data_IF_041443296441
#
_entry.id   IF_041443296441
#
_cell.length_a   1.000
_cell.length_b   1.000
_cell.length_c   1.000
_cell.angle_alpha   90.00
_cell.angle_beta   90.00
_cell.angle_gamma   90.00
#
_symmetry.space_group_name_H-M   'P 1'
#
loop_
_entity.id
_entity.type
_entity.pdbx_description
1 polymer ?
#
# COMPACT_ATOMS: atom_id res chain seq x y z
N UNK A 1 16.64 -63.87 45.41
CA UNK A 1 17.26 -62.75 45.62
C UNK A 1 16.36 -61.79 44.96
N UNK A 2 15.58 -60.92 46.27
CA UNK A 2 15.09 -59.53 45.77
C UNK A 2 14.27 -59.75 44.37
N UNK A 3 12.81 -59.39 45.79
CA UNK A 3 10.95 -58.82 44.98
C UNK A 3 10.97 -57.38 44.27
N UNK A 4 10.67 -57.21 43.86
CA UNK A 4 9.95 -55.86 43.31
C UNK A 4 9.07 -55.10 43.97
N UNK A 5 9.53 -53.46 44.20
CA UNK A 5 9.16 -52.68 45.05
C UNK A 5 8.53 -51.45 43.92
N UNK A 6 6.78 -51.49 44.15
CA UNK A 6 6.00 -51.00 44.57
C UNK A 6 5.68 -49.23 43.72
N UNK A 7 5.13 -48.69 43.58
CA UNK A 7 3.82 -48.12 44.27
C UNK A 7 2.99 -47.84 42.45
N UNK A 8 1.73 -48.46 42.84
CA UNK A 8 0.28 -47.60 41.66
C UNK A 8 -0.64 -46.43 42.41
N UNK A 9 -1.32 -46.17 41.81
CA UNK A 9 -2.64 -44.98 42.21
C UNK A 9 -2.23 -43.25 41.82
N UNK A 10 -3.04 -42.73 41.02
CA UNK A 10 -4.35 -42.94 40.69
C UNK A 10 -4.58 -41.23 41.69
N UNK A 11 -5.08 -40.30 40.67
CA UNK A 11 -6.03 -39.39 41.57
C UNK A 11 -5.64 -37.87 42.54
N UNK A 12 -5.32 -36.87 42.45
CA UNK A 12 -5.39 -36.01 42.90
C UNK A 12 -6.07 -34.49 42.00
N UNK A 13 -7.09 -34.65 41.49
CA UNK A 13 -8.23 -33.49 41.55
C UNK A 13 -8.27 -32.55 43.13
N UNK A 14 -7.92 -31.46 42.68
CA UNK A 14 -8.95 -30.16 43.81
C UNK A 14 -7.67 -29.34 44.09
N UNK A 15 -7.66 -27.98 44.31
CA UNK A 15 -7.55 -26.64 44.42
C UNK A 15 -7.77 -26.24 44.14
N UNK A 16 -9.36 -25.58 43.99
CA UNK A 16 -10.05 -24.29 44.08
C UNK A 16 -11.23 -24.06 44.91
N UNK A 17 -11.05 -23.58 45.90
CA UNK A 17 -12.13 -24.22 47.53
C UNK A 17 -13.40 -23.24 47.00
N UNK A 18 -14.74 -24.03 46.57
CA UNK A 18 -15.88 -23.66 46.76
C UNK A 18 -16.42 -23.84 48.70
N UNK A 19 -16.52 -22.79 49.04
CA UNK A 19 -17.17 -23.17 50.70
C UNK A 19 -18.88 -22.71 50.03
N UNK A 20 -19.64 -24.01 50.07
CA UNK A 20 -21.05 -23.72 50.37
C UNK A 20 -21.66 -23.89 51.66
N UNK A 21 -22.33 -22.64 51.74
CA UNK A 21 -23.39 -22.72 52.66
C UNK A 21 -24.99 -22.59 51.56
N UNK A 22 -25.95 -22.92 51.81
CA UNK A 22 -26.80 -23.19 51.31
C UNK A 22 -27.80 -22.34 52.28
N UNK A 23 -28.55 -21.61 51.38
CA UNK A 23 -30.05 -21.46 51.93
C UNK A 23 -30.78 -20.64 50.76
N UNK A 24 -32.00 -21.19 50.08
CA UNK A 24 -32.28 -20.91 49.23
C UNK A 24 -33.28 -18.90 48.77
N UNK A 25 -33.02 -19.09 47.48
CA UNK A 25 -33.95 -17.97 46.88
C UNK A 25 -34.46 -18.65 45.18
N UNK A 26 -35.78 -18.75 45.22
CA UNK A 26 -36.58 -18.27 44.12
C UNK A 26 -35.84 -18.62 42.17
N UNK A 27 -36.68 -19.19 41.64
CA UNK A 27 -36.49 -19.53 40.02
C UNK A 27 -37.04 -18.40 39.69
N UNK A 28 -35.65 -17.18 39.35
CA UNK A 28 -36.07 -16.38 38.48
C UNK A 28 -34.60 -15.87 38.11
N UNK A 29 -34.15 -16.37 37.44
CA UNK A 29 -33.21 -16.31 36.52
C UNK A 29 -33.11 -16.88 34.63
N UNK A 30 -34.27 -17.30 34.10
CA UNK A 30 -34.88 -16.87 32.75
C UNK A 30 -35.26 -15.83 32.10
N UNK A 31 -35.29 -14.47 33.14
CA UNK A 31 -35.87 -13.49 32.80
C UNK A 31 -34.70 -12.50 31.92
N UNK A 32 -33.01 -12.21 32.72
CA UNK A 32 -32.53 -11.70 32.23
C UNK A 32 -32.01 -12.08 30.62
N UNK A 33 -32.26 -13.20 30.06
CA UNK A 33 -31.32 -13.72 28.91
C UNK A 33 -32.29 -13.48 27.73
N UNK A 34 -33.44 -13.11 27.65
CA UNK A 34 -34.90 -12.72 27.19
C UNK A 34 -34.45 -11.01 26.48
N UNK A 35 -33.82 -10.15 27.00
CA UNK A 35 -34.01 -9.01 26.70
C UNK A 35 -32.62 -8.40 25.98
N UNK A 36 -32.24 -9.37 25.62
CA UNK A 36 -30.68 -9.30 24.54
C UNK A 36 -30.97 -9.84 23.10
N UNK A 37 -32.06 -10.36 22.79
CA UNK A 37 -32.78 -10.61 21.82
C UNK A 37 -34.11 -9.88 21.21
N UNK A 38 -33.96 -8.43 21.44
CA UNK A 38 -35.02 -7.22 21.29
C UNK A 38 -33.89 -6.36 19.73
N UNK A 39 -34.38 -7.29 18.24
CA UNK A 39 -34.10 -6.87 17.23
C UNK A 39 -34.52 -5.31 17.04
N UNK A 40 -33.93 -4.53 16.77
CA UNK A 40 -33.93 -3.32 15.85
C UNK A 40 -34.99 -2.93 15.09
N UNK A 41 -36.54 -3.00 15.57
CA UNK A 41 -37.03 -2.61 14.54
C UNK A 41 -37.01 -1.18 14.41
N UNK A 42 -36.37 -0.93 12.73
CA UNK A 42 -36.51 0.51 12.46
C UNK A 42 -37.68 0.95 12.08
N UNK A 43 -38.94 1.55 12.97
CA UNK A 43 -39.78 2.15 12.68
C UNK A 43 -39.46 3.83 11.91
N UNK A 44 -40.04 3.38 10.57
CA UNK A 44 -39.93 4.64 10.07
C UNK A 44 -40.87 5.66 10.66
N UNK A 45 -40.62 6.76 11.32
CA UNK A 45 -41.17 7.80 11.35
C UNK A 45 -41.68 8.66 10.63
N UNK A 46 -42.17 9.01 9.88
CA UNK A 46 -42.88 10.13 9.05
C UNK A 46 -42.55 11.29 10.34
N UNK A 47 -42.24 12.47 10.04
CA UNK A 47 -42.12 13.46 11.13
C UNK A 47 -42.30 14.65 10.11
N UNK A 48 -43.39 15.05 10.08
CA UNK A 48 -43.91 16.54 10.11
C UNK A 48 -42.78 17.69 10.30
N UNK A 49 -42.57 18.83 9.45
CA UNK A 49 -42.23 19.56 9.69
C UNK A 49 -43.11 20.80 10.93
N UNK A 50 -42.42 21.49 11.72
CA UNK A 50 -42.51 21.95 12.74
C UNK A 50 -41.47 21.97 13.77
N UNK A 51 -40.96 22.57 14.34
CA UNK A 51 -40.41 22.57 15.65
C UNK A 51 -38.54 22.45 15.87
N UNK A 52 -38.03 23.15 14.84
CA UNK A 52 -36.61 22.98 15.26
C UNK A 52 -35.59 23.75 16.21
N UNK A 53 -36.75 24.96 16.71
CA UNK A 53 -35.82 25.85 17.20
C UNK A 53 -36.17 25.63 18.89
N UNK A 54 -37.20 24.89 19.47
CA UNK A 54 -37.15 24.75 20.83
C UNK A 54 -36.35 23.54 21.11
N UNK A 55 -35.36 22.99 20.88
CA UNK A 55 -34.81 21.24 20.78
C UNK A 55 -33.40 21.44 21.49
N UNK A 56 -32.85 22.57 20.68
CA UNK A 56 -31.46 23.36 20.75
C UNK A 56 -31.01 23.20 22.52
N UNK A 57 -32.28 23.57 23.27
CA UNK A 57 -31.82 24.33 24.27
C UNK A 57 -31.28 22.90 25.30
N UNK A 58 -31.18 21.76 24.53
CA UNK A 58 -31.16 20.48 25.59
C UNK A 58 -29.65 20.17 25.58
N UNK A 59 -29.05 20.55 24.30
CA UNK A 59 -27.76 20.40 23.95
C UNK A 59 -26.39 20.96 25.25
N UNK A 60 -25.67 19.80 25.30
CA UNK A 60 -24.56 20.70 26.52
C UNK A 60 -23.58 21.89 25.91
N UNK A 61 -22.78 22.41 26.28
CA UNK A 61 -21.74 23.65 25.47
C UNK A 61 -21.17 22.91 24.62
N UNK A 62 -20.56 21.62 25.30
CA UNK A 62 -19.44 20.86 24.69
C UNK A 62 -19.84 20.45 22.77
N UNK A 63 -21.21 19.70 23.22
CA UNK A 63 -22.61 18.83 22.17
C UNK A 63 -22.48 20.42 20.93
N UNK A 64 -22.86 21.41 21.15
CA UNK A 64 -23.18 22.59 20.61
C UNK A 64 -21.47 23.08 19.75
N UNK A 65 -20.28 23.22 20.54
CA UNK A 65 -19.06 23.69 20.10
C UNK A 65 -18.84 22.09 19.22
N UNK A 66 -19.02 21.55 19.40
CA UNK A 66 -18.69 20.71 17.92
C UNK A 66 -19.55 20.40 17.08
N UNK A 67 -20.68 20.50 17.09
CA UNK A 67 -21.58 20.92 15.77
C UNK A 67 -21.19 22.21 15.16
N UNK A 68 -21.15 23.32 16.07
CA UNK A 68 -19.97 24.79 15.39
C UNK A 68 -19.20 24.11 14.58
N UNK A 69 -18.16 23.46 15.22
CA UNK A 69 -16.64 23.32 14.07
C UNK A 69 -16.94 22.03 13.39
N UNK A 70 -18.25 21.07 13.25
CA UNK A 70 -18.41 20.50 12.10
C UNK A 70 -18.72 21.97 10.34
N UNK A 71 -19.81 22.57 10.88
CA UNK A 71 -20.62 23.57 10.48
C UNK A 71 -19.22 24.44 9.76
N UNK A 72 -18.84 25.01 10.79
CA UNK A 72 -17.57 25.81 10.24
C UNK A 72 -16.35 25.07 9.10
N UNK A 73 -16.40 23.82 9.22
CA UNK A 73 -15.37 23.49 7.96
C UNK A 73 -16.14 22.55 7.29
N UNK A 74 -17.22 22.68 7.03
CA UNK A 74 -18.39 22.60 5.87
C UNK A 74 -18.16 23.48 5.24
N UNK A 75 -18.29 24.91 5.37
CA UNK A 75 -18.35 26.57 5.13
C UNK A 75 -16.90 26.41 4.58
N UNK A 76 -15.97 26.66 5.26
CA UNK A 76 -14.63 26.17 4.80
C UNK A 76 -14.60 25.32 3.40
N UNK A 77 -14.59 24.44 3.39
CA UNK A 77 -14.62 23.54 2.52
C UNK A 77 -15.00 24.58 1.07
N UNK A 78 -16.79 24.60 0.90
CA UNK A 78 -17.29 25.30 0.35
C UNK A 78 -16.87 26.30 -0.30
N UNK A 79 -16.43 26.79 0.50
CA UNK A 79 -15.28 28.40 0.23
C UNK A 79 -14.68 28.30 -1.01
N UNK A 80 -13.29 27.56 -0.33
CA UNK A 80 -12.15 27.18 -0.90
C UNK A 80 -12.57 26.06 -2.35
N UNK A 81 -13.22 25.34 -2.77
CA UNK A 81 -13.66 24.56 -3.56
C UNK A 81 -14.30 25.90 -4.63
N UNK A 82 -15.19 26.63 -4.44
CA UNK A 82 -15.43 27.85 -5.16
C UNK A 82 -14.48 28.88 -5.75
N UNK A 83 -13.05 28.92 -4.95
CA UNK A 83 -12.29 29.84 -4.79
C UNK A 83 -11.17 28.76 -6.31
N UNK A 84 -10.78 27.64 -5.57
CA UNK A 84 -10.31 26.71 -6.89
C UNK A 84 -10.76 26.89 -7.98
N UNK A 85 -12.17 26.51 -8.17
CA UNK A 85 -12.77 27.07 -9.53
C UNK A 85 -12.50 28.14 -9.87
N UNK A 86 -12.86 28.98 -9.44
CA UNK A 86 -12.54 30.24 -9.84
C UNK A 86 -11.06 30.93 -10.04
N UNK A 87 -10.03 30.21 -9.26
CA UNK A 87 -8.43 30.36 -9.76
C UNK A 87 -8.45 29.51 -11.17
N UNK A 88 -8.83 28.66 -11.46
CA UNK A 88 -8.66 27.11 -12.37
C UNK A 88 -9.14 28.29 -13.39
N UNK A 89 -10.06 28.77 -13.69
CA UNK A 89 -10.16 29.83 -14.60
C UNK A 89 -9.70 30.99 -15.06
N UNK A 90 -9.04 31.28 -13.81
CA UNK A 90 -7.94 32.15 -13.94
C UNK A 90 -6.78 32.39 -14.80
N UNK A 91 -6.38 31.08 -14.15
CA UNK A 91 -5.21 30.48 -14.54
C UNK A 91 -4.89 29.86 -16.12
N UNK A 92 -6.34 29.65 -16.38
CA UNK A 92 -6.50 28.89 -17.91
C UNK A 92 -6.35 30.26 -18.77
N UNK A 93 -7.05 31.38 -18.02
CA UNK A 93 -6.93 32.27 -19.08
C UNK A 93 -5.78 33.21 -19.30
N UNK A 94 -4.49 33.07 -18.04
CA UNK A 94 -3.70 34.04 -18.17
C UNK A 94 -2.56 32.85 -19.18
N UNK A 95 -2.59 31.71 -19.50
CA UNK A 95 -1.84 30.78 -19.96
C UNK A 95 -2.71 30.89 -21.68
N UNK A 96 -3.84 31.66 -21.72
CA UNK A 96 -4.89 31.60 -23.42
C UNK A 96 -5.14 29.99 -23.29
N UNK A 97 -5.51 29.48 -22.74
CA UNK A 97 -6.14 27.90 -22.42
C UNK A 97 -7.48 28.02 -22.43
N UNK A 98 -8.17 27.16 -23.11
CA UNK A 98 -9.77 27.06 -22.64
C UNK A 98 -9.46 26.04 -21.18
N UNK A 99 -10.92 27.17 -20.37
CA UNK A 99 -10.82 27.05 -18.66
C UNK A 99 -11.83 25.48 -18.86
N UNK A 100 -12.73 25.04 -20.07
CA UNK A 100 -13.12 23.61 -20.09
C UNK A 100 -12.12 22.56 -19.80
N UNK A 101 -10.98 22.60 -20.90
CA UNK A 101 -10.42 21.26 -21.17
C UNK A 101 -9.20 21.59 -20.34
N UNK A 102 -9.42 22.26 -19.06
CA UNK A 102 -7.99 22.65 -18.32
C UNK A 102 -8.00 21.17 -17.65
N UNK A 103 -6.70 20.93 -17.49
CA UNK A 103 -6.38 19.71 -16.71
C UNK A 103 -5.53 19.35 -15.94
N UNK A 104 -5.65 18.66 -14.89
CA UNK A 104 -4.38 19.01 -13.44
C UNK A 104 -3.08 19.43 -13.88
N UNK A 105 -2.89 18.40 -15.12
CA UNK A 105 -1.37 18.45 -15.53
C UNK A 105 -1.31 19.93 -15.66
N UNK A 106 -2.07 20.77 -16.42
CA UNK A 106 -1.61 21.79 -17.66
C UNK A 106 -1.99 22.93 -16.10
N UNK A 107 -2.29 22.49 -15.15
CA UNK A 107 -2.02 23.74 -13.60
C UNK A 107 -1.16 23.48 -13.19
N UNK A 108 -0.22 22.14 -12.91
CA UNK A 108 0.94 21.97 -12.35
C UNK A 108 1.98 22.68 -13.57
N UNK A 109 1.72 22.80 -15.24
CA UNK A 109 2.62 22.90 -15.78
C UNK A 109 2.68 24.28 -15.83
N UNK A 110 1.68 25.10 -16.03
CA UNK A 110 1.33 26.58 -15.47
C UNK A 110 1.73 27.48 -14.38
N UNK A 111 1.95 26.50 -13.08
CA UNK A 111 2.41 26.80 -11.64
C UNK A 111 3.87 26.90 -11.97
N UNK A 112 4.81 25.84 -12.75
CA UNK A 112 6.11 25.78 -12.37
C UNK A 112 6.44 27.11 -13.90
N UNK A 113 5.91 27.18 -14.64
CA UNK A 113 6.25 28.40 -15.39
C UNK A 113 6.11 29.78 -14.85
N UNK A 114 5.34 29.83 -13.74
CA UNK A 114 4.79 31.43 -13.17
C UNK A 114 5.43 31.30 -11.93
N UNK A 115 5.63 30.15 -11.14
CA UNK A 115 6.34 29.84 -10.26
C UNK A 115 7.47 29.45 -10.12
N UNK A 116 8.69 29.58 -10.80
CA UNK A 116 9.86 28.57 -11.00
C UNK A 116 10.11 28.59 -9.32
N UNK A 117 10.10 27.51 -9.09
CA UNK A 117 11.06 27.06 -7.62
C UNK A 117 11.62 25.91 -8.05
N UNK A 118 13.25 26.38 -7.21
CA UNK A 118 14.43 24.95 -7.13
C UNK A 118 14.87 24.30 -5.92
N UNK A 119 13.34 24.22 -5.28
CA UNK A 119 13.24 23.46 -3.80
C UNK A 119 13.67 22.22 -4.02
N UNK A 120 14.50 21.29 -3.94
CA UNK A 120 14.65 19.78 -4.14
C UNK A 120 12.96 18.95 -3.95
N UNK A 121 12.53 19.47 -2.36
CA UNK A 121 11.47 18.75 -2.19
C UNK A 121 9.99 19.42 -2.76
N UNK A 122 9.74 18.46 -3.50
CA UNK A 122 8.26 18.54 -4.22
C UNK A 122 7.08 18.84 -3.65
N UNK A 123 7.11 18.41 -2.04
CA UNK A 123 5.73 19.15 -1.36
C UNK A 123 6.31 20.35 -1.18
N UNK A 124 6.86 20.76 -0.74
CA UNK A 124 7.11 22.75 -0.42
C UNK A 124 7.31 23.47 -1.78
N UNK A 125 7.32 22.89 -3.18
CA UNK A 125 6.88 23.83 -4.11
C UNK A 125 5.67 24.57 -4.08
N UNK A 126 5.31 25.36 -4.65
CA UNK A 126 3.97 25.82 -5.34
C UNK A 126 3.26 24.90 -5.63
N UNK A 127 2.01 24.49 -5.27
CA UNK A 127 0.95 23.73 -6.19
C UNK A 127 -0.77 24.41 -5.99
N UNK A 128 -1.07 24.08 -6.80
CA UNK A 128 -3.11 23.86 -6.36
C UNK A 128 -3.29 22.63 -6.98
N UNK A 129 -4.23 22.32 -6.16
CA UNK A 129 -4.68 20.97 -5.93
C UNK A 129 -6.38 21.10 -5.81
N UNK A 130 -7.39 20.38 -6.00
CA UNK A 130 -8.53 20.20 -5.28
C UNK A 130 -8.96 20.64 -3.36
N UNK A 131 -9.32 20.85 -2.75
CA UNK A 131 -9.24 21.21 -1.66
C UNK A 131 -9.50 19.81 -0.93
N UNK A 132 -10.05 19.06 -1.31
CA UNK A 132 -10.31 17.15 -0.68
C UNK A 132 -9.42 16.60 -0.44
N UNK A 133 -8.05 17.04 -1.73
CA UNK A 133 -6.60 16.41 -1.90
C UNK A 133 -5.59 17.10 -1.01
N UNK A 134 -6.12 18.15 -0.56
CA UNK A 134 -4.88 18.85 -0.57
C UNK A 134 -4.80 19.07 1.99
N UNK A 135 -6.21 19.01 1.63
CA UNK A 135 -6.75 19.03 3.41
C UNK A 135 -7.25 17.80 3.91
N UNK A 136 -7.03 17.66 5.28
CA UNK A 136 -6.77 16.06 5.29
C UNK A 136 -8.85 16.44 5.71
N UNK A 137 -8.86 14.77 5.39
CA UNK A 137 -10.60 14.75 5.83
C UNK A 137 -10.65 14.69 7.19
N UNK A 138 -12.06 15.70 7.91
CA UNK A 138 -12.16 15.40 8.96
C UNK A 138 -13.55 14.32 9.18
N UNK A 139 -14.23 13.83 10.52
CA UNK A 139 -15.06 13.17 10.24
C UNK A 139 -16.27 14.51 10.11
N UNK A 140 -17.38 13.95 10.15
CA UNK A 140 -18.32 14.89 10.15
C UNK A 140 -19.12 14.64 11.12
N UNK A 141 -20.38 15.66 11.50
CA UNK A 141 -20.52 15.11 12.98
C UNK A 141 -21.52 14.09 13.40
N UNK A 142 -20.98 13.49 14.35
CA UNK A 142 -21.55 11.85 14.41
C UNK A 142 -23.36 11.70 15.15
N UNK A 143 -23.21 13.26 15.62
CA UNK A 143 -24.82 13.14 16.10
C UNK A 143 -26.07 14.51 15.70
N UNK A 144 -26.95 14.11 15.44
CA UNK A 144 -27.74 15.54 15.37
C UNK A 144 -28.19 16.42 16.46
N UNK A 145 -28.51 17.30 16.00
CA UNK A 145 -29.13 18.56 16.73
C UNK A 145 -29.72 18.24 17.92
N UNK A 146 -30.52 16.98 18.53
CA UNK A 146 -32.07 16.52 19.14
C UNK A 146 -29.91 15.98 20.25
N UNK A 147 -28.97 15.65 19.90
CA UNK A 147 -28.17 15.01 20.56
C UNK A 147 -27.89 13.29 20.26
N UNK A 148 -28.80 12.63 19.75
CA UNK A 148 -28.86 11.26 19.43
C UNK A 148 -27.76 10.79 18.50
N UNK A 149 -26.92 10.19 18.70
CA UNK A 149 -25.89 9.81 17.90
C UNK A 149 -26.19 8.65 16.53
N UNK A 150 -25.36 9.23 15.27
CA UNK A 150 -26.22 8.46 14.44
C UNK A 150 -25.74 6.86 13.88
N UNK A 151 -24.67 6.46 14.53
CA UNK A 151 -23.68 5.36 14.68
C UNK A 151 -24.23 4.73 16.24
N UNK A 152 -24.32 3.07 15.53
CA UNK A 152 -24.98 2.15 17.23
C UNK A 152 -23.38 2.23 17.64
N UNK A 153 -22.22 2.16 17.14
CA UNK A 153 -20.75 2.27 17.77
C UNK A 153 -19.85 3.14 18.18
N UNK A 154 -21.48 4.32 18.10
CA UNK A 154 -20.84 5.95 18.81
C UNK A 154 -19.90 5.57 19.92
N UNK A 155 -20.78 5.12 21.22
CA UNK A 155 -19.92 5.05 22.42
C UNK A 155 -18.58 4.15 22.65
N UNK A 156 -18.08 3.22 21.58
CA UNK A 156 -17.01 3.07 21.80
C UNK A 156 -15.91 3.65 21.61
N UNK A 157 -16.20 5.62 21.23
CA UNK A 157 -15.02 6.33 20.52
C UNK A 157 -14.41 6.20 19.43
N UNK A 158 -14.36 5.02 18.67
CA UNK A 158 -14.12 4.50 17.39
C UNK A 158 -14.77 3.77 16.52
N UNK A 159 -16.04 4.45 16.19
CA UNK A 159 -17.35 3.57 15.88
C UNK A 159 -16.76 3.03 14.03
N UNK A 160 -15.99 3.75 13.96
CA UNK A 160 -15.55 3.18 12.02
C UNK A 160 -14.64 2.16 11.93
N UNK A 161 -13.61 1.51 13.33
CA UNK A 161 -12.68 0.75 13.62
C UNK A 161 -13.81 -0.79 14.49
N UNK A 162 -14.92 -0.05 15.00
CA UNK A 162 -15.44 -1.12 15.92
C UNK A 162 -16.36 -1.43 14.69
N UNK A 163 -16.86 -1.10 13.97
CA UNK A 163 -18.33 -1.39 12.72
C UNK A 163 -16.91 -2.37 11.71
N UNK A 164 -15.89 -1.34 11.22
CA UNK A 164 -15.10 -2.87 10.49
C UNK A 164 -14.45 -3.88 11.43
N UNK A 165 -14.29 -4.05 12.39
CA UNK A 165 -14.36 -5.62 12.97
C UNK A 165 -15.92 -6.30 13.37
N UNK A 166 -16.85 -5.83 13.38
CA UNK A 166 -18.08 -6.33 13.33
C UNK A 166 -18.30 -6.67 12.23
N UNK A 167 -17.94 -6.16 10.56
CA UNK A 167 -18.38 -6.30 9.62
C UNK A 167 -17.81 -7.66 9.41
N UNK A 168 -16.15 -7.80 9.75
CA UNK A 168 -15.13 -8.78 9.19
C UNK A 168 -16.22 -9.93 10.03
N UNK A 169 -16.03 -9.98 11.00
CA UNK A 169 -16.86 -11.37 11.89
C UNK A 169 -18.43 -11.53 11.49
N UNK A 170 -19.41 -10.52 11.24
CA UNK A 170 -20.77 -11.13 10.06
C UNK A 170 -20.02 -12.08 9.16
N UNK A 171 -19.35 -11.46 8.66
CA UNK A 171 -18.63 -12.34 6.85
C UNK A 171 -18.10 -13.06 7.59
N UNK A 172 -17.04 -13.63 8.12
CA UNK A 172 -16.64 -14.85 8.75
C UNK A 172 -17.97 -15.94 9.41
N UNK A 173 -19.13 -15.17 10.34
CA UNK A 173 -20.15 -16.07 10.40
C UNK A 173 -20.81 -16.80 8.68
N UNK A 174 -21.11 -15.69 8.23
CA UNK A 174 -21.61 -16.28 6.90
C UNK A 174 -21.22 -16.92 6.21
N UNK A 175 -19.43 -16.66 6.22
CA UNK A 175 -19.39 -18.05 5.50
C UNK A 175 -18.85 -19.37 6.16
N UNK A 176 -19.33 -19.27 7.51
CA UNK A 176 -19.25 -20.73 8.19
C UNK A 176 -20.39 -21.37 8.42
N UNK A 177 -21.39 -20.65 7.84
CA UNK A 177 -23.09 -21.29 7.45
C UNK A 177 -22.74 -21.29 6.40
N UNK A 178 -22.37 -20.84 5.37
CA UNK A 178 -22.49 -21.60 3.88
C UNK A 178 -21.00 -22.88 3.29
N UNK A 179 -20.46 -22.93 4.60
CA UNK A 179 -19.45 -24.24 4.83
C UNK A 179 -20.55 -25.37 5.42
N UNK A 180 -21.26 -25.02 6.56
CA UNK A 180 -22.08 -25.66 6.83
C UNK A 180 -22.97 -26.43 5.83
N UNK A 181 -23.46 -25.44 4.86
CA UNK A 181 -24.50 -25.79 4.23
C UNK A 181 -23.82 -27.12 3.22
N UNK A 182 -22.65 -26.49 2.37
CA UNK A 182 -21.87 -27.01 1.43
C UNK A 182 -21.75 -28.58 2.21
N UNK A 183 -21.22 -28.92 3.09
CA UNK A 183 -20.95 -30.11 3.92
C UNK A 183 -22.17 -30.96 4.00
N UNK A 184 -23.15 -29.93 4.02
CA UNK A 184 -24.70 -30.75 4.25
C UNK A 184 -25.21 -31.70 2.83
N UNK A 185 -24.85 -31.01 2.17
CA UNK A 185 -25.30 -31.26 0.23
C UNK A 185 -23.96 -32.05 -0.32
N UNK A 186 -23.26 -31.78 0.01
CA UNK A 186 -21.78 -32.57 -0.66
C UNK A 186 -20.88 -33.51 -0.17
N UNK A 187 -21.42 -33.50 1.16
CA UNK A 187 -20.40 -34.67 2.04
C UNK A 187 -18.72 -34.84 2.35
N UNK A 188 -18.37 -33.37 1.47
CA UNK A 188 -16.80 -33.31 1.28
C UNK A 188 -16.71 -31.91 1.57
N UNK A 189 -15.44 -31.14 2.08
CA UNK A 189 -15.05 -29.94 2.34
C UNK A 189 -14.58 -29.41 0.95
N UNK A 190 -14.87 -27.90 0.39
CA UNK A 190 -14.40 -27.45 -0.87
C UNK A 190 -13.06 -26.88 -0.31
N UNK A 191 -12.53 -27.30 -1.60
CA UNK A 191 -10.95 -26.83 -1.64
C UNK A 191 -11.01 -25.68 -2.91
N UNK A 192 -11.42 -25.45 -3.94
CA UNK A 192 -11.12 -24.28 -5.20
C UNK A 192 -11.92 -23.04 -4.46
N UNK A 193 -12.11 -23.13 -3.53
CA UNK A 193 -13.39 -21.64 -3.14
C UNK A 193 -11.81 -20.95 -1.82
N UNK A 194 -10.96 -20.65 -1.65
CA UNK A 194 -9.78 -20.05 -1.19
C UNK A 194 -9.37 -19.24 -1.90
N UNK A 195 -9.30 -17.85 -1.77
CA UNK A 195 -8.61 -16.58 -1.97
C UNK A 195 -6.92 -16.99 -2.30
N UNK A 196 -6.43 -16.70 -3.40
CA UNK A 196 -4.73 -16.71 -3.55
C UNK A 196 -4.24 -15.95 -2.92
N UNK A 197 -3.19 -15.49 -1.93
CA UNK A 197 -2.49 -14.53 -1.39
C UNK A 197 -1.79 -13.52 -2.05
N UNK A 198 -0.43 -14.43 -2.53
CA UNK A 198 0.30 -14.12 -3.53
C UNK A 198 0.44 -12.69 -4.13
N UNK A 199 -0.25 -12.43 -4.86
CA UNK A 199 -0.33 -11.53 -5.86
C UNK A 199 -0.60 -9.80 -4.94
N UNK A 200 -0.84 -10.02 -3.63
CA UNK A 200 -1.57 -8.48 -2.88
C UNK A 200 -1.25 -8.44 -1.33
N UNK A 201 -0.52 -7.33 -1.27
CA UNK A 201 -0.44 -7.14 0.12
C UNK A 201 -1.86 -6.85 1.07
N UNK A 202 -1.67 -6.13 2.25
CA UNK A 202 -2.52 -5.76 3.51
C UNK A 202 -2.36 -4.09 3.67
N UNK A 203 -3.08 -3.52 3.50
CA UNK A 203 -3.07 -2.25 3.53
C UNK A 203 -2.32 -1.38 4.55
N UNK A 204 -1.30 -0.52 4.81
CA UNK A 204 -0.35 0.06 5.92
C UNK A 204 -1.47 0.49 6.80
N UNK A 205 -0.92 0.44 8.31
CA UNK A 205 -1.71 1.40 9.18
C UNK A 205 -1.84 2.98 8.85
N UNK A 206 -1.27 3.67 8.32
CA UNK A 206 -1.33 4.70 7.90
C UNK A 206 -2.53 4.61 6.39
N UNK A 207 -2.53 4.06 5.89
CA UNK A 207 -3.60 4.01 4.90
C UNK A 207 -5.31 3.49 5.52
N UNK A 208 -5.27 2.67 6.45
CA UNK A 208 -6.28 2.16 7.24
C UNK A 208 -6.77 3.28 8.01
N UNK A 209 -5.57 3.96 8.31
CA UNK A 209 -6.19 5.41 9.24
C UNK A 209 -6.86 6.45 8.73
N UNK A 210 -6.04 6.66 7.01
CA UNK A 210 -7.00 7.65 6.41
C UNK A 210 -8.08 7.21 6.08
N UNK A 211 -8.22 6.01 5.68
CA UNK A 211 -9.70 5.57 5.33
C UNK A 211 -10.84 5.63 6.20
N UNK A 212 -10.50 5.09 7.44
CA UNK A 212 -11.19 5.61 8.56
C UNK A 212 -11.53 6.45 8.99
N UNK A 213 -11.34 7.54 8.57
CA UNK A 213 -10.73 8.90 9.60
C UNK A 213 -10.75 9.00 11.00
N UNK A 214 -10.11 8.08 11.55
CA UNK A 214 -9.64 7.49 12.97
C UNK A 214 -7.93 7.18 13.02
N UNK A 215 -8.12 7.53 14.54
CA UNK A 215 -6.67 7.39 14.74
C UNK A 215 -6.33 5.68 15.30
N UNK A 216 -4.99 4.89 14.85
CA UNK A 216 -5.17 3.65 15.76
C UNK A 216 -3.88 3.35 16.10
N UNK A 217 -4.05 2.44 17.24
CA UNK A 217 -3.11 1.62 17.76
C UNK A 217 -2.50 1.39 17.26
N UNK A 218 -1.22 0.27 17.06
CA UNK A 218 -0.36 -0.45 16.63
C UNK A 218 -1.08 -1.59 16.99
N UNK A 219 -1.48 -1.87 18.23
CA UNK A 219 -1.89 -3.39 18.73
C UNK A 219 -3.62 -3.43 17.79
N UNK A 220 -4.06 -2.00 17.62
CA UNK A 220 -5.21 -2.59 16.96
C UNK A 220 -5.07 -2.84 15.62
N UNK A 221 -4.27 -2.25 15.19
CA UNK A 221 -4.13 -2.50 13.55
C UNK A 221 -3.35 -4.07 13.94
N UNK A 222 -2.76 -4.55 14.72
CA UNK A 222 -2.72 -5.74 14.58
C UNK A 222 -3.54 -6.97 14.65
N UNK A 223 -4.59 -5.97 15.24
CA UNK A 223 -5.68 -6.88 15.83
C UNK A 223 -6.25 -6.97 14.70
N UNK A 224 -6.86 -5.87 13.82
CA UNK A 224 -7.68 -5.93 12.29
C UNK A 224 -7.24 -7.25 11.39
N UNK A 225 -5.68 -6.73 11.08
CA UNK A 225 -4.66 -7.84 10.50
C UNK A 225 -4.81 -9.29 10.74
N UNK A 226 -4.93 -9.66 12.11
CA UNK A 226 -5.19 -10.71 13.03
C UNK A 226 -6.66 -11.60 12.17
N UNK A 227 -7.76 -10.35 12.40
CA UNK A 227 -9.33 -10.88 11.97
C UNK A 227 -9.65 -11.28 10.40
N UNK A 228 -8.37 -9.78 9.88
CA UNK A 228 -8.62 -9.94 8.06
C UNK A 228 -7.92 -11.44 7.52
N UNK A 229 -7.09 -11.77 8.18
CA UNK A 229 -6.24 -13.13 8.17
C UNK A 229 -7.03 -14.42 8.17
N UNK A 230 -7.77 -14.15 9.40
CA UNK A 230 -8.47 -15.28 10.29
C UNK A 230 -9.65 -15.37 8.58
N UNK A 231 -10.15 -14.79 8.03
CA UNK A 231 -11.17 -14.28 6.98
C UNK A 231 -10.53 -15.06 5.70
N UNK A 232 -8.98 -14.35 5.19
CA UNK A 232 -8.56 -14.81 4.10
C UNK A 232 -8.29 -16.26 4.39
N UNK A 233 -7.53 -16.79 5.37
CA UNK A 233 -8.14 -18.57 5.46
C UNK A 233 -9.11 -19.35 5.53
N UNK A 234 -9.99 -18.41 5.67
CA UNK A 234 -11.40 -19.44 5.79
C UNK A 234 -11.26 -20.40 4.25
N UNK A 235 -11.85 -21.13 4.47
CA UNK A 235 -11.96 -22.07 3.10
C UNK A 235 -13.12 -21.89 1.83
N UNK A 236 -14.62 -21.16 2.59
CA UNK A 236 -14.98 -20.53 1.70
C UNK A 236 -14.73 -18.56 1.40
N UNK A 237 -13.65 -18.71 1.51
CA UNK A 237 -13.05 -16.86 1.03
C UNK A 237 -13.27 -16.41 0.21
N UNK A 238 -13.21 -17.09 -1.24
CA UNK A 238 -13.63 -16.46 -2.50
C UNK A 238 -14.61 -15.89 -2.76
N UNK A 239 -15.86 -16.30 -1.74
CA UNK A 239 -17.38 -15.93 -1.83
C UNK A 239 -17.12 -13.97 -1.67
N UNK A 240 -16.00 -13.74 -0.30
CA UNK A 240 -16.09 -12.06 0.27
C UNK A 240 -15.07 -11.79 -0.17
N UNK A 241 -14.08 -11.84 -1.75
CA UNK A 241 -13.26 -11.67 -2.19
C UNK A 241 -13.12 -10.16 -2.32
N UNK A 242 -14.86 -9.68 -3.02
CA UNK A 242 -14.57 -8.05 -2.66
C UNK A 242 -14.28 -7.71 -2.04
N UNK A 243 -15.12 -8.01 -0.50
CA UNK A 243 -14.55 -7.63 0.79
C UNK A 243 -13.23 -7.11 1.38
N UNK A 244 -12.37 -8.68 0.88
CA UNK A 244 -10.86 -8.68 1.70
C UNK A 244 -10.19 -7.75 0.30
N UNK A 245 -10.42 -7.60 -1.13
CA UNK A 245 -9.52 -6.67 -1.98
C UNK A 245 -9.78 -5.17 -1.42
N UNK A 246 -10.71 -4.65 -1.02
CA UNK A 246 -10.97 -3.77 -0.27
C UNK A 246 -9.45 -3.34 0.95
N UNK A 247 -9.34 -4.34 1.52
CA UNK A 247 -8.03 -3.92 2.95
C UNK A 247 -6.37 -4.05 1.49
N UNK A 248 -6.77 -4.93 0.56
CA UNK A 248 -5.79 -5.56 0.07
C UNK A 248 -4.79 -4.52 -1.23
N UNK A 249 -3.54 -4.43 -1.24
CA UNK A 249 -2.95 -3.65 -2.78
C UNK A 249 -2.32 -4.61 -3.12
N UNK A 250 -2.52 -4.37 -4.70
CA UNK A 250 -1.43 -5.56 -5.60
C UNK A 250 -0.22 -4.92 -5.44
N UNK A 251 0.57 -6.16 -4.96
CA UNK A 251 2.15 -5.70 -5.31
C UNK A 251 2.61 -5.73 -6.47
N UNK A 252 2.52 -4.38 -6.95
CA UNK A 252 3.56 -4.39 -8.23
C UNK A 252 4.85 -5.37 -8.02
N UNK A 253 4.99 -6.27 -8.85
CA UNK A 253 6.15 -7.23 -8.97
C UNK A 253 6.57 -6.46 -9.91
N UNK A 254 7.70 -5.68 -9.77
CA UNK A 254 9.01 -5.43 -10.36
C UNK A 254 9.94 -6.54 -10.95
N UNK A 255 8.81 -7.59 -11.61
CA UNK A 255 9.98 -7.92 -12.42
C UNK A 255 10.98 -7.73 -13.16
N UNK A 256 12.15 -7.91 -12.71
CA UNK A 256 13.35 -7.41 -13.38
C UNK A 256 13.59 -8.11 -14.22
N UNK A 257 12.36 -8.24 -15.91
CA UNK A 257 12.30 -8.72 -16.68
C UNK A 257 13.58 -7.99 -17.34
N UNK A 258 14.88 -8.48 -17.44
CA UNK A 258 15.73 -7.87 -18.33
C UNK A 258 15.11 -7.52 -20.27
N UNK A 259 15.25 -6.44 -20.01
CA UNK A 259 14.90 -5.84 -21.13
C UNK A 259 15.79 -6.55 -22.30
N UNK A 260 15.64 -6.89 -22.94
CA UNK A 260 17.05 -7.48 -23.97
C UNK A 260 17.17 -5.89 -24.96
N UNK A 261 18.25 -5.67 -25.08
CA UNK A 261 18.69 -4.89 -26.65
C UNK A 261 18.39 -5.13 -27.62
N UNK A 262 17.89 -4.19 -28.39
CA UNK A 262 17.39 -4.68 -29.63
C UNK A 262 18.99 -4.93 -30.67
N UNK A 263 19.06 -6.39 -30.97
CA UNK A 263 19.95 -6.86 -32.22
C UNK A 263 20.03 -5.48 -33.44
N UNK A 264 21.44 -4.80 -33.59
CA UNK A 264 21.39 -4.07 -34.80
C UNK A 264 22.19 -4.89 -35.44
N UNK A 265 22.18 -4.33 -37.11
CA UNK A 265 23.04 -4.80 -38.06
C UNK A 265 23.45 -3.97 -38.97
N UNK A 266 24.91 -4.32 -39.43
CA UNK A 266 25.67 -3.27 -40.08
C UNK A 266 25.48 -3.84 -41.30
N UNK A 267 25.71 -2.63 -43.03
CA UNK A 267 25.68 -2.49 -44.17
C UNK A 267 26.35 -3.96 -44.74
N UNK A 268 26.77 -4.56 -43.63
CA UNK A 268 27.55 -6.11 -43.67
C UNK A 268 26.94 -7.28 -43.28
N UNK A 269 26.18 -7.03 -42.53
CA UNK A 269 25.01 -7.65 -42.35
C UNK A 269 25.58 -8.59 -40.75
N UNK A 270 26.80 -7.78 -40.46
CA UNK A 270 27.12 -8.32 -39.24
C UNK A 270 26.09 -7.85 -37.60
N UNK A 271 26.28 -8.59 -36.76
CA UNK A 271 24.88 -8.19 -35.96
C UNK A 271 25.84 -7.87 -34.65
N UNK A 272 25.50 -6.32 -34.27
CA UNK A 272 25.92 -5.82 -33.03
C UNK A 272 25.18 -5.51 -32.13
N UNK A 273 25.76 -5.02 -30.77
CA UNK A 273 24.78 -4.45 -29.66
C UNK A 273 25.85 -3.28 -29.15
N UNK A 274 24.88 -2.05 -29.15
CA UNK A 274 26.07 -1.05 -29.10
C UNK A 274 25.23 -0.26 -27.30
N UNK A 275 25.67 -0.59 -26.47
CA UNK A 275 25.48 0.10 -25.19
C UNK A 275 25.92 1.53 -24.38
N UNK A 276 25.10 2.16 -24.01
CA UNK A 276 25.70 3.49 -23.79
C UNK A 276 24.65 4.25 -22.80
N UNK A 277 24.66 5.02 -21.60
CA UNK A 277 25.93 5.41 -21.10
C UNK A 277 26.58 3.95 -20.06
N UNK A 278 27.70 2.80 -20.36
CA UNK A 278 28.16 2.45 -19.45
C UNK A 278 28.91 3.03 -18.58
N UNK A 279 28.72 3.32 -17.12
CA UNK A 279 29.19 4.17 -15.77
C UNK A 279 30.02 3.24 -15.08
N UNK A 280 30.94 3.86 -14.52
CA UNK A 280 31.46 3.48 -13.21
C UNK A 280 32.39 4.74 -12.58
N UNK A 281 31.53 5.26 -11.39
CA UNK A 281 32.35 6.09 -10.61
C UNK A 281 32.04 7.19 -11.69
N UNK A 282 33.56 8.16 -12.15
CA UNK A 282 33.68 9.09 -12.82
C UNK A 282 33.77 8.33 -14.14
N UNK A 283 33.94 7.39 -14.69
CA UNK A 283 34.36 6.84 -15.35
C UNK A 283 33.22 6.72 -16.67
N UNK A 284 33.25 6.88 -17.81
CA UNK A 284 31.87 6.67 -18.97
C UNK A 284 32.26 6.37 -19.81
N UNK A 285 31.96 4.71 -20.46
CA UNK A 285 32.08 4.35 -21.95
C UNK A 285 30.82 4.20 -22.64
N UNK A 286 31.15 3.92 -23.92
CA UNK A 286 30.33 3.45 -24.86
C UNK A 286 30.72 2.04 -25.64
N UNK A 287 30.26 0.80 -24.96
CA UNK A 287 30.94 -0.22 -25.63
C UNK A 287 30.23 -0.94 -26.60
N UNK A 288 30.29 -1.79 -27.62
CA UNK A 288 29.84 -2.24 -29.22
C UNK A 288 30.50 -3.43 -28.51
N UNK A 289 29.51 -4.59 -28.47
CA UNK A 289 30.05 -5.73 -29.16
C UNK A 289 29.76 -6.73 -30.47
N UNK A 290 30.55 -6.93 -31.02
CA UNK A 290 30.03 -7.43 -32.47
C UNK A 290 29.77 -9.36 -32.46
N UNK A 291 28.63 -9.31 -32.78
CA UNK A 291 28.68 -10.66 -33.10
C UNK A 291 30.08 -11.37 -33.72
N UNK A 292 30.16 -13.01 -33.73
CA UNK A 292 31.00 -13.05 -35.25
C UNK A 292 32.26 -12.91 -34.84
N UNK A 293 33.19 -12.37 -33.83
CA UNK A 293 33.97 -12.05 -33.25
C UNK A 293 35.75 -12.92 -33.75
N UNK A 294 36.50 -12.52 -32.94
CA UNK A 294 38.30 -13.38 -32.83
C UNK A 294 38.56 -12.71 -31.19
N UNK A 295 37.59 -12.33 -31.03
CA UNK A 295 37.84 -11.86 -29.62
C UNK A 295 38.60 -11.03 -29.41
N UNK A 296 38.53 -9.63 -29.95
CA UNK A 296 39.83 -8.58 -29.98
C UNK A 296 38.59 -7.40 -29.52
N UNK A 297 39.81 -6.74 -28.21
CA UNK A 297 39.04 -6.20 -27.75
C UNK A 297 39.94 -4.61 -28.17
N UNK A 298 39.11 -3.28 -28.36
CA UNK A 298 39.64 -2.37 -28.27
C UNK A 298 39.09 -1.43 -27.62
N UNK A 299 40.26 -0.49 -27.25
CA UNK A 299 39.68 0.36 -26.38
C UNK A 299 40.09 1.96 -26.81
N UNK A 300 39.50 2.97 -27.19
CA UNK A 300 40.14 3.81 -27.45
C UNK A 300 40.94 3.65 -28.60
N UNK A 301 40.47 2.79 -29.38
CA UNK A 301 41.85 2.63 -30.86
C UNK A 301 43.13 1.89 -30.22
N UNK A 302 43.19 2.00 -29.25
CA UNK A 302 44.49 0.63 -28.94
C UNK A 302 44.05 -0.46 -28.27
N UNK A 303 44.95 -1.69 -28.55
CA UNK A 303 44.77 -2.89 -27.74
C UNK A 303 44.61 -3.41 -26.67
N UNK A 304 44.33 -4.29 -25.37
CA UNK A 304 43.97 -4.23 -24.28
C UNK A 304 45.30 -3.63 -23.55
N UNK A 305 46.58 -3.75 -23.86
CA UNK A 305 47.49 -3.06 -24.11
C UNK A 305 47.50 -1.19 -23.04
N UNK A 306 45.53 -0.81 -23.76
CA UNK A 306 45.75 0.09 -23.03
C UNK A 306 45.94 0.08 -21.21
N UNK A 307 45.53 -1.14 -20.84
CA UNK A 307 45.59 -1.31 -19.04
C UNK A 307 46.92 -1.61 -19.07
N UNK A 308 47.98 -0.73 -18.30
CA UNK A 308 49.00 -1.43 -18.11
C UNK A 308 48.90 -2.60 -16.72
N UNK A 309 48.12 -2.17 -16.25
CA UNK A 309 48.10 -3.04 -14.91
C UNK A 309 47.38 -4.57 -15.52
N UNK A 310 48.13 -5.96 -14.98
CA UNK A 310 47.62 -6.80 -15.15
C UNK A 310 46.11 -7.22 -14.15
N UNK A 311 46.06 -6.96 -13.39
CA UNK A 311 44.71 -6.53 -12.71
C UNK A 311 43.43 -6.08 -13.35
N UNK A 312 43.75 -4.86 -14.00
CA UNK A 312 42.80 -4.03 -14.78
C UNK A 312 42.42 -5.06 -15.93
N UNK A 313 43.55 -5.75 -16.90
CA UNK A 313 43.02 -6.41 -17.67
C UNK A 313 42.37 -7.82 -17.73
N UNK A 314 42.91 -8.74 -16.97
CA UNK A 314 42.04 -9.57 -16.12
C UNK A 314 40.49 -9.54 -16.06
N UNK A 315 39.96 -8.32 -15.01
CA UNK A 315 38.69 -7.80 -15.24
C UNK A 315 37.74 -7.90 -16.55
N UNK A 316 38.78 -7.87 -18.07
CA UNK A 316 38.23 -7.72 -19.15
C UNK A 316 37.98 -9.04 -19.49
N UNK A 317 38.67 -10.21 -19.07
CA UNK A 317 38.76 -11.90 -19.32
C UNK A 317 37.93 -12.42 -18.32
N UNK A 318 37.77 -12.37 -17.20
CA UNK A 318 36.81 -12.90 -16.51
C UNK A 318 35.34 -12.72 -16.63
N UNK A 319 35.05 -12.28 -17.69
CA UNK A 319 33.55 -11.68 -17.93
C UNK A 319 33.44 -12.78 -19.34
N UNK A 320 33.84 -13.85 -19.42
CA UNK A 320 34.12 -14.39 -20.71
C UNK A 320 33.70 -15.88 -20.25
N UNK A 321 32.62 -15.95 -20.26
CA UNK A 321 31.47 -17.69 -20.18
C UNK A 321 32.53 -18.79 -20.96
N UNK A 322 33.22 -18.08 -22.23
CA UNK A 322 33.93 -19.39 -22.61
C UNK A 322 33.46 -18.70 -24.20
N UNK A 323 32.92 -17.62 -24.53
CA UNK A 323 32.53 -16.96 -25.55
C UNK A 323 33.72 -15.88 -26.34
N UNK A 324 34.58 -15.82 -25.59
CA UNK A 324 35.17 -14.87 -25.80
C UNK A 324 36.03 -14.58 -27.57
N UNK A 325 36.05 -15.60 -27.85
CA UNK A 325 36.65 -15.93 -29.10
C UNK A 325 35.96 -15.99 -29.97
N UNK A 326 34.68 -15.51 -30.01
CA UNK A 326 33.12 -15.72 -31.02
C UNK A 326 32.89 -14.14 -30.68
N UNK A 327 33.20 -13.00 -29.67
CA UNK A 327 32.72 -11.14 -30.11
C UNK A 327 34.02 -11.05 -30.01
N UNK A 328 33.44 -9.27 -30.60
CA UNK A 328 34.73 -8.22 -31.02
C UNK A 328 34.11 -7.41 -30.37
N UNK A 329 34.58 -6.35 -29.10
CA UNK A 329 34.40 -5.53 -28.71
C UNK A 329 35.07 -4.38 -28.66
N UNK A 330 34.35 -3.02 -28.91
CA UNK A 330 34.94 -1.84 -29.75
C UNK A 330 34.47 -0.79 -28.12
N UNK A 331 35.31 -0.33 -27.45
CA UNK A 331 34.68 0.33 -26.53
C UNK A 331 36.16 1.99 -26.35
N UNK A 332 34.91 2.89 -26.08
CA UNK A 332 35.47 4.36 -26.11
C UNK A 332 35.27 4.71 -24.37
N UNK A 333 36.18 4.73 -23.91
CA UNK A 333 35.98 5.45 -22.47
C UNK A 333 36.48 6.60 -22.31
N UNK A 334 35.94 7.71 -21.27
CA UNK A 334 36.53 9.08 -21.29
C UNK A 334 36.12 8.94 -19.64
N UNK A 335 37.07 9.64 -19.35
CA UNK A 335 37.59 9.93 -17.85
C UNK A 335 37.77 8.75 -16.47
N UNK A 336 37.97 9.56 -15.99
CA UNK A 336 38.34 8.50 -14.48
C UNK A 336 39.52 7.99 -14.22
N UNK A 337 39.86 7.09 -13.27
CA UNK A 337 41.40 5.97 -13.01
C UNK A 337 41.37 4.66 -13.93
N UNK A 338 42.34 4.23 -14.19
CA UNK A 338 42.55 3.08 -15.26
C UNK A 338 41.70 1.80 -15.10
N UNK A 339 41.35 1.68 -13.21
CA UNK A 339 40.73 0.66 -11.79
C UNK A 339 39.66 1.02 -12.28
N UNK A 340 38.83 2.15 -12.68
CA UNK A 340 37.49 2.69 -12.55
C UNK A 340 36.84 1.95 -14.28
N UNK A 341 37.93 2.69 -15.07
CA UNK A 341 37.52 2.39 -16.80
C UNK A 341 37.85 1.18 -16.91
N UNK A 342 38.50 0.27 -16.76
CA UNK A 342 38.68 -1.38 -16.84
C UNK A 342 37.50 -2.01 -16.22
N UNK A 343 36.38 -1.35 -14.96
CA UNK A 343 35.17 -1.49 -14.57
C UNK A 343 34.05 -1.03 -15.09
N UNK A 344 33.63 -0.69 -16.04
CA UNK A 344 32.81 -0.11 -16.99
C UNK A 344 31.87 -1.01 -17.48
N UNK A 345 33.11 -2.08 -18.09
CA UNK A 345 32.37 -3.30 -19.18
C UNK A 345 31.86 -4.36 -17.98
N UNK A 346 32.13 -4.36 -16.50
CA UNK A 346 31.44 -4.75 -15.52
C UNK A 346 30.57 -3.93 -14.73
N UNK A 347 29.45 -3.35 -15.21
CA UNK A 347 28.50 -2.25 -14.13
C UNK A 347 28.00 -3.31 -12.81
N UNK A 348 28.41 -2.51 -11.92
CA UNK A 348 27.88 -3.04 -10.29
C UNK A 348 26.43 -3.31 -10.59
N UNK A 349 26.08 -4.12 -10.39
CA UNK A 349 23.97 -4.90 -10.01
C UNK A 349 23.61 -3.66 -9.05
N UNK A 350 24.30 -3.10 -8.10
CA UNK A 350 23.44 -2.36 -7.34
C UNK A 350 23.14 -1.14 -7.49
N UNK A 351 21.79 -0.80 -6.86
CA UNK A 351 20.63 0.36 -7.21
C UNK A 351 22.02 1.46 -6.43
N UNK A 352 22.45 2.71 -6.83
CA UNK A 352 23.33 3.41 -6.17
C UNK A 352 22.27 4.48 -5.24
N UNK A 353 21.85 4.28 -4.35
CA UNK A 353 21.19 4.94 -2.93
C UNK A 353 21.79 6.21 -3.04
N UNK A 354 21.33 6.73 -4.27
CA UNK A 354 21.17 8.21 -3.71
C UNK A 354 19.70 8.65 -3.22
N UNK A 355 19.14 9.36 -2.87
CA UNK A 355 17.62 9.87 -2.39
C UNK A 355 17.22 10.53 -3.20
N UNK A 356 16.20 9.63 -3.94
CA UNK A 356 15.34 10.18 -5.19
C UNK A 356 13.71 10.00 -4.34
N UNK A 357 13.74 11.02 -4.01
CA UNK A 357 11.83 11.24 -3.62
C UNK A 357 10.92 10.86 -4.98
N UNK A 358 10.29 9.69 -4.12
CA UNK A 358 9.28 9.53 -5.30
C UNK A 358 8.42 10.51 -5.59
N UNK A 359 9.00 10.48 -7.14
CA UNK A 359 7.85 11.02 -7.77
C UNK A 359 8.84 10.80 -9.56
N UNK A 360 10.43 10.47 -9.54
CA UNK A 360 10.90 10.61 -10.68
C UNK A 360 11.64 9.13 -10.24
N UNK A 361 11.02 7.93 -11.02
CA UNK A 361 11.66 6.59 -11.10
C UNK A 361 11.46 6.08 -12.47
N UNK A 362 11.39 6.20 -13.30
CA UNK A 362 11.99 5.43 -14.54
C UNK A 362 13.41 5.23 -14.96
N UNK A 363 14.19 4.70 -15.78
CA UNK A 363 14.50 3.70 -16.05
C UNK A 363 16.15 3.85 -15.33
N UNK A 364 16.75 2.70 -15.48
CA UNK A 364 18.00 1.88 -15.27
C UNK A 364 18.01 0.54 -13.98
N UNK A 365 18.01 -0.38 -14.75
CA UNK A 365 19.17 -1.16 -14.26
C UNK A 365 18.87 -2.16 -14.22
N UNK A 366 18.78 -3.69 -15.57
CA UNK A 366 18.92 -4.98 -15.25
C UNK A 366 19.90 -5.07 -15.91
N UNK A 367 20.75 -6.09 -15.40
CA UNK A 367 22.10 -6.85 -15.95
C UNK A 367 22.20 -7.74 -14.76
N UNK A 368 21.68 -8.92 -14.72
CA UNK A 368 22.26 -10.59 -15.48
C UNK A 368 21.94 -10.94 -16.39
#
# INVERSE_FOLDING_TARGET
MAVPMLVRFSNLRNLLRINNNVVGVSPNATQFLESLFRSCSTAQNTTNQTDETDRTEVLSKAMRAYLHRAQKYEEFMKHEVLEYETGKRHLANMMGMDPENFTQQDVNKSLRYLFPSGLYDRKARPMMKHPTETFLPQKEAEFAADGKPFHSFFYTRQPNYYETLHNIVERLQRLDVLEDKYIKLNGTYPVEHKVDPIESTWISKTELEKRLIEKITDENYEYIIKTLNKLLNHRMSKHENDFIMKYRKPLMSSDKQRTSLPLQYNDEGRPYVSVFPCQRKSSVARVTVWGKGTGEIIINGKDISYFHDIETRKQLEDDDDGTASQLCSIASIDDGNCKCQSKVFKPRERPSRRIAHESDVEICEQLI
#
